data_IF_924163755399
#
_entry.id   IF_924163755399
#
_cell.length_a   1.000
_cell.length_b   1.000
_cell.length_c   1.000
_cell.angle_alpha   90.00
_cell.angle_beta   90.00
_cell.angle_gamma   90.00
#
_symmetry.space_group_name_H-M   'P 1'
#
loop_
_entity.id
_entity.type
_entity.pdbx_description
1 polymer ?
#
# COMPACT_ATOMS: atom_id res chain seq x y z
N UNK A 1 -14.64 2.82 1.00
CA UNK A 1 -14.14 2.51 -0.23
C UNK A 1 -12.98 2.62 -0.32
N UNK A 2 -11.82 2.38 -0.53
CA UNK A 2 -10.93 2.25 -0.61
C UNK A 2 -10.25 2.32 -1.68
N UNK A 3 -9.61 3.66 -2.27
CA UNK A 3 -9.20 4.61 -3.52
C UNK A 3 -8.07 3.68 -4.41
N UNK A 4 -8.21 2.38 -4.14
CA UNK A 4 -7.45 0.84 -4.87
C UNK A 4 -7.63 -0.01 -4.36
N UNK A 5 -8.05 -0.92 -5.34
CA UNK A 5 -9.06 -2.36 -5.09
C UNK A 5 -7.57 -3.74 -5.36
N UNK A 6 -6.41 -3.08 -5.85
CA UNK A 6 -5.50 -3.76 -6.03
C UNK A 6 -3.57 -3.48 -5.16
N UNK A 7 -2.58 -3.69 -5.04
CA UNK A 7 -1.59 -3.39 -4.32
C UNK A 7 -0.27 -2.78 -5.02
N UNK A 8 -0.53 -1.68 -5.41
CA UNK A 8 0.69 -1.34 -6.39
C UNK A 8 2.02 -1.76 -6.66
N UNK A 9 2.06 -2.13 -5.38
CA UNK A 9 3.95 -2.71 -5.22
C UNK A 9 4.17 -4.27 -5.76
N UNK A 10 2.78 -4.96 -5.54
CA UNK A 10 3.32 -6.33 -5.98
C UNK A 10 2.72 -6.66 -7.39
N UNK A 11 1.48 -5.57 -7.57
CA UNK A 11 0.16 -5.86 -8.63
C UNK A 11 -1.01 -7.08 -8.32
N UNK A 12 -0.97 -7.51 -7.22
CA UNK A 12 -1.99 -8.05 -7.01
C UNK A 12 -2.95 -7.87 -6.22
N UNK A 13 -4.47 -8.42 -6.42
CA UNK A 13 -5.19 -7.56 -6.01
C UNK A 13 -5.81 -8.42 -4.29
N UNK A 14 -5.96 -7.02 -3.63
CA UNK A 14 -6.50 -7.39 -2.54
C UNK A 14 -7.44 -8.98 -2.34
N UNK A 15 -6.71 -10.44 -1.52
CA UNK A 15 -7.69 -11.02 -1.50
C UNK A 15 -8.39 -11.19 0.00
N UNK A 16 -9.49 -11.93 0.38
CA UNK A 16 -10.09 -11.96 1.41
C UNK A 16 -9.04 -12.52 2.67
N UNK A 17 -8.99 -12.24 3.25
CA UNK A 17 -7.66 -12.06 4.47
C UNK A 17 -6.34 -11.67 4.10
N UNK A 18 -6.17 -10.75 3.08
CA UNK A 18 -5.15 -9.91 3.03
C UNK A 18 -4.92 -9.01 4.57
N UNK A 19 -3.57 -9.16 4.67
CA UNK A 19 -3.37 -7.85 5.92
C UNK A 19 -3.08 -6.86 4.92
N UNK A 20 -3.72 -5.66 4.59
CA UNK A 20 -3.91 -4.47 4.34
C UNK A 20 -3.38 -3.48 5.64
N UNK A 21 -2.72 -2.37 4.24
CA UNK A 21 -2.41 -1.29 5.67
C UNK A 21 -2.83 0.13 4.85
N UNK A 22 -3.82 0.77 5.20
CA UNK A 22 -4.11 2.13 4.77
C UNK A 22 -3.02 3.63 5.12
N UNK A 23 -2.42 4.00 3.79
CA UNK A 23 -1.42 5.22 4.29
C UNK A 23 -2.52 6.03 4.57
N UNK A 24 -2.40 7.53 5.08
CA UNK A 24 -2.58 8.84 5.19
C UNK A 24 -2.88 9.43 3.90
N UNK A 25 -2.83 9.12 2.88
CA UNK A 25 -3.17 9.20 1.65
C UNK A 25 -4.26 8.92 1.03
N UNK A 26 -4.68 7.76 2.17
CA UNK A 26 -6.05 7.13 1.37
C UNK A 26 -5.62 6.02 0.50
N UNK A 27 -4.52 5.20 0.30
CA UNK A 27 -4.22 4.10 -0.80
C UNK A 27 -3.35 3.27 0.20
N UNK A 28 -3.99 1.80 -0.05
CA UNK A 28 -4.25 0.42 0.47
C UNK A 28 -2.83 -0.07 -0.22
N UNK A 29 -2.28 -1.15 0.74
CA UNK A 29 -1.18 -1.61 -0.04
C UNK A 29 -0.98 -2.84 1.14
N UNK A 30 -0.79 -4.07 0.91
CA UNK A 30 0.05 -5.15 1.32
C UNK A 30 0.72 -4.64 2.59
N UNK A 31 0.38 -5.30 4.01
CA UNK A 31 1.01 -4.97 4.93
C UNK A 31 2.80 -5.45 4.79
N UNK A 32 2.58 -6.67 4.38
CA UNK A 32 4.23 -6.83 3.78
C UNK A 32 5.10 -6.12 2.58
N UNK A 33 3.75 -5.80 1.58
CA UNK A 33 4.76 -5.00 0.95
C UNK A 33 4.73 -3.59 0.81
N UNK A 34 4.25 -2.61 1.72
CA UNK A 34 4.10 -1.33 2.10
C UNK A 34 5.55 -1.52 3.17
N UNK A 35 5.57 -2.46 4.10
CA UNK A 35 6.81 -2.71 5.10
C UNK A 35 7.76 -2.55 4.24
N UNK A 36 8.03 -3.55 3.29
CA UNK A 36 9.55 -3.59 2.63
C UNK A 36 9.74 -2.10 1.90
N UNK A 37 8.82 -1.73 1.31
CA UNK A 37 8.87 -0.16 0.60
C UNK A 37 9.41 0.78 1.67
N UNK A 38 8.74 1.21 3.04
CA UNK A 38 9.13 2.29 3.88
C UNK A 38 10.48 1.64 4.22
N UNK A 39 11.05 0.71 4.26
CA UNK A 39 12.65 0.41 4.91
C UNK A 39 13.25 1.06 3.91
N UNK A 40 12.91 1.41 2.33
CA UNK A 40 13.34 1.67 1.30
C UNK A 40 13.14 3.65 1.31
N UNK A 41 11.66 4.08 1.56
CA UNK A 41 11.39 4.98 1.30
C UNK A 41 10.20 5.07 2.31
N UNK A 42 10.16 6.23 2.71
CA UNK A 42 8.97 7.13 3.91
C UNK A 42 8.34 7.82 2.91
N UNK A 43 7.72 7.16 1.74
CA UNK A 43 6.84 7.99 0.47
C UNK A 43 5.54 7.14 -0.05
N UNK A 44 4.77 7.70 -0.53
CA UNK A 44 3.42 6.74 -0.91
C UNK A 44 3.84 6.24 -2.45
N UNK A 45 3.94 5.07 -2.81
CA UNK A 45 4.32 4.35 -4.00
C UNK A 45 3.26 5.14 -5.20
N UNK A 46 2.02 5.68 -5.06
CA UNK A 46 1.28 5.94 -5.87
C UNK A 46 1.12 7.02 -6.17
N UNK A 47 1.42 8.14 -4.76
CA UNK A 47 0.89 9.77 -5.31
C UNK A 47 2.45 10.24 -4.74
N UNK A 48 3.20 9.58 -4.03
CA UNK A 48 4.48 9.97 -3.21
C UNK A 48 4.57 10.92 -2.23
N UNK A 49 3.37 11.01 -1.97
CA UNK A 49 3.10 11.96 -0.46
C UNK A 49 4.34 10.76 0.65
N UNK A 50 4.79 12.07 1.42
CA UNK A 50 4.98 11.43 2.83
C UNK A 50 3.91 10.61 3.81
N UNK A 51 4.75 9.68 4.07
CA UNK A 51 4.24 8.67 5.26
C UNK A 51 4.60 8.95 6.10
#
# INVERSE_FOLDING_TARGET
KFLNESCSICSEDFIEKSFVCELQCRHVYHFACIRLWLLKKSSCPFCRQAI
#
